data_IF_083877245998
#
_entry.id   IF_083877245998
#
_cell.length_a   1.000
_cell.length_b   1.000
_cell.length_c   1.000
_cell.angle_alpha   90.00
_cell.angle_beta   90.00
_cell.angle_gamma   90.00
#
_symmetry.space_group_name_H-M   'P 1'
#
loop_
_entity.id
_entity.type
_entity.pdbx_description
1 polymer ?
#
# COMPACT_ATOMS: atom_id res chain seq x y z
N UNK A 1 3.31 -15.06 -2.58
CA UNK A 1 4.25 -15.13 -1.94
C UNK A 1 5.45 -14.18 -2.68
N UNK A 2 5.56 -13.14 -2.19
CA UNK A 2 6.71 -11.86 -1.88
C UNK A 2 7.67 -12.06 -2.27
N UNK A 3 8.66 -12.69 -2.69
CA UNK A 3 9.88 -13.02 -3.23
C UNK A 3 10.72 -12.16 -2.21
N UNK A 4 10.81 -11.02 -2.49
CA UNK A 4 11.37 -9.78 -1.78
C UNK A 4 11.72 -10.17 -0.60
N UNK A 5 10.25 -10.13 0.08
CA UNK A 5 10.15 -9.95 1.14
C UNK A 5 10.60 -11.19 1.83
N UNK A 6 10.65 -12.42 1.36
CA UNK A 6 11.48 -13.74 2.13
C UNK A 6 13.02 -13.29 1.36
N UNK A 7 13.74 -12.65 0.95
CA UNK A 7 15.20 -12.28 0.39
C UNK A 7 15.78 -11.57 1.78
N UNK A 8 14.80 -10.39 2.25
CA UNK A 8 15.06 -9.25 3.34
C UNK A 8 14.84 -10.13 4.57
N UNK A 9 13.56 -11.40 4.68
CA UNK A 9 14.00 -11.85 6.08
C UNK A 9 15.03 -12.94 6.25
N UNK A 10 15.57 -13.15 5.61
CA UNK A 10 16.52 -13.72 5.08
C UNK A 10 18.25 -13.48 5.13
N UNK A 11 18.00 -12.08 5.88
CA UNK A 11 18.91 -11.13 5.67
C UNK A 11 19.87 -10.39 4.11
N UNK A 12 19.41 -10.93 3.22
CA UNK A 12 19.60 -10.82 1.77
C UNK A 12 19.85 -9.37 1.33
N UNK A 13 19.65 -8.40 2.04
CA UNK A 13 19.29 -7.03 1.69
C UNK A 13 18.54 -6.06 2.52
N UNK A 14 18.01 -4.78 1.73
CA UNK A 14 16.69 -4.00 1.97
C UNK A 14 16.06 -4.27 0.66
N UNK A 15 14.48 -3.81 1.32
CA UNK A 15 13.12 -3.78 0.25
C UNK A 15 12.80 -2.63 0.33
N UNK A 16 12.16 -2.26 -0.45
CA UNK A 16 10.94 -0.85 -0.35
C UNK A 16 10.00 -1.55 -1.54
N UNK A 17 8.95 -1.40 -0.27
CA UNK A 17 7.77 -2.54 -0.47
C UNK A 17 6.76 -1.62 0.41
N UNK A 18 5.41 -1.84 0.25
CA UNK A 18 4.14 -1.47 1.13
C UNK A 18 4.48 -2.17 2.24
N UNK A 19 3.49 -0.27 3.14
CA UNK A 19 4.21 -1.23 4.90
C UNK A 19 2.80 -2.05 5.13
N UNK A 20 1.62 -2.33 4.70
CA UNK A 20 1.31 -2.98 5.26
C UNK A 20 2.14 -4.56 5.18
N UNK A 21 2.47 -4.96 4.05
CA UNK A 21 3.10 -6.06 4.20
C UNK A 21 4.49 -6.06 4.95
N UNK A 22 4.90 -5.36 5.73
CA UNK A 22 6.23 -5.38 6.32
C UNK A 22 6.34 -5.34 8.00
N UNK A 23 4.64 -4.56 7.99
CA UNK A 23 4.22 -4.02 9.82
C UNK A 23 4.23 -4.96 10.77
N UNK A 24 3.66 -6.20 9.90
CA UNK A 24 3.77 -7.86 11.07
C UNK A 24 5.09 -8.22 11.48
N UNK A 25 6.42 -7.89 10.67
CA UNK A 25 7.72 -8.30 10.61
C UNK A 25 8.23 -7.70 11.42
N UNK A 26 8.15 -6.15 11.30
CA UNK A 26 8.61 -4.97 12.31
C UNK A 26 7.98 -5.41 13.41
N UNK A 27 6.59 -5.21 13.67
CA UNK A 27 6.15 -5.48 14.83
C UNK A 27 6.68 -6.94 16.00
N UNK A 28 6.59 -7.46 15.08
CA UNK A 28 7.95 -9.11 15.34
C UNK A 28 9.23 -8.79 15.61
N UNK A 29 9.98 -7.73 15.55
CA UNK A 29 11.14 -7.39 15.35
C UNK A 29 12.16 -8.32 14.66
N UNK A 30 11.54 -9.22 13.49
CA UNK A 30 12.23 -9.41 12.08
C UNK A 30 12.37 -8.52 11.02
N UNK A 31 12.40 -7.48 11.18
CA UNK A 31 12.53 -6.32 10.35
C UNK A 31 12.55 -5.05 11.09
N UNK A 32 13.35 -4.44 10.23
CA UNK A 32 13.81 -2.84 11.31
C UNK A 32 13.81 -2.02 10.48
N UNK A 33 12.98 -1.01 10.25
CA UNK A 33 12.98 0.40 9.42
C UNK A 33 13.88 1.09 9.26
N UNK A 34 14.16 1.73 7.94
CA UNK A 34 15.18 2.02 7.41
C UNK A 34 15.12 3.31 6.77
N UNK A 35 15.81 4.69 6.91
CA UNK A 35 15.67 5.48 5.54
C UNK A 35 14.08 5.81 5.97
N UNK A 36 13.34 6.17 6.57
CA UNK A 36 12.36 6.64 6.76
C UNK A 36 12.18 8.30 6.35
N UNK A 37 13.09 8.61 6.57
CA UNK A 37 13.55 10.27 6.08
C UNK A 37 13.57 10.95 4.74
N UNK A 38 13.66 9.21 4.29
CA UNK A 38 14.14 9.77 2.59
C UNK A 38 12.59 9.06 2.12
N UNK A 39 11.60 8.53 2.61
CA UNK A 39 10.05 7.65 2.04
C UNK A 39 8.91 9.21 2.33
N UNK A 40 8.48 9.71 0.70
CA UNK A 40 7.51 10.25 0.73
C UNK A 40 5.74 9.62 1.60
N UNK A 41 5.31 10.11 2.10
CA UNK A 41 3.99 9.41 2.87
C UNK A 41 3.40 8.95 1.08
N UNK A 42 2.52 7.93 1.30
CA UNK A 42 2.00 6.85 0.34
C UNK A 42 0.69 8.19 -0.14
N UNK A 43 0.36 8.39 -0.96
CA UNK A 43 -0.66 9.31 -1.08
C UNK A 43 -1.99 8.56 -1.47
N UNK A 44 -2.05 7.53 -1.61
CA UNK A 44 -3.19 6.32 -1.19
C UNK A 44 -3.28 5.72 -2.52
N UNK A 45 -4.99 5.17 -2.52
CA UNK A 45 -4.68 4.55 -3.62
C UNK A 45 -5.81 5.21 -4.58
N UNK A 46 -5.99 5.55 -5.82
CA UNK A 46 -6.93 6.28 -6.61
C UNK A 46 -7.82 5.13 -7.55
N UNK A 47 -8.86 5.66 -7.22
CA UNK A 47 -10.04 4.90 -8.37
C UNK A 47 -10.24 5.56 -9.76
N UNK A 48 -9.31 5.07 -11.03
CA UNK A 48 -9.39 5.63 -11.99
C UNK A 48 -10.84 4.80 -13.06
N UNK A 49 -11.43 6.07 -13.20
CA UNK A 49 -12.88 5.36 -14.25
C UNK A 49 -12.47 6.67 -15.71
N UNK A 50 -12.23 6.37 -16.62
CA UNK A 50 -12.45 6.98 -18.03
C UNK A 50 -13.61 7.31 -18.64
N UNK A 51 -14.86 7.11 -18.20
CA UNK A 51 -16.07 7.83 -18.64
C UNK A 51 -17.08 8.84 -17.54
N UNK A 52 -16.87 9.56 -17.52
CA UNK A 52 -17.44 10.11 -16.72
C UNK A 52 -19.03 11.00 -17.12
N UNK A 53 -19.23 10.54 -18.25
CA UNK A 53 -20.36 10.94 -18.98
C UNK A 53 -21.68 10.23 -18.44
N UNK A 54 -21.86 9.26 -18.14
CA UNK A 54 -22.78 8.39 -17.61
C UNK A 54 -22.25 7.02 -16.85
N UNK A 55 -21.76 7.73 -15.24
CA UNK A 55 -21.91 6.82 -14.28
C UNK A 55 -23.02 6.44 -13.83
N UNK A 56 -22.75 4.77 -13.61
CA UNK A 56 -24.52 4.54 -13.60
C UNK A 56 -24.36 4.80 -11.92
N UNK A 57 -25.37 4.65 -11.65
CA UNK A 57 -26.30 4.99 -9.84
C UNK A 57 -25.80 3.96 -8.69
N UNK A 58 -24.90 2.83 -9.86
CA UNK A 58 -24.30 1.71 -8.65
C UNK A 58 -23.11 1.98 -8.48
N UNK A 59 -22.16 2.63 -9.20
CA UNK A 59 -20.93 3.19 -9.69
C UNK A 59 -20.55 4.21 -8.48
N UNK A 60 -21.80 5.24 -8.57
CA UNK A 60 -21.93 6.26 -7.88
C UNK A 60 -21.68 5.90 -6.21
N UNK A 61 -22.48 4.72 -6.03
CA UNK A 61 -22.46 4.28 -4.45
C UNK A 61 -21.03 3.64 -4.24
N UNK A 62 -20.50 2.77 -5.34
CA UNK A 62 -19.62 2.20 -4.92
C UNK A 62 -18.60 3.54 -4.91
N UNK A 63 -18.07 4.36 -5.36
CA UNK A 63 -17.45 5.14 -5.31
C UNK A 63 -17.09 6.03 -3.61
N UNK A 64 -18.83 6.16 -3.88
CA UNK A 64 -19.08 6.78 -2.13
C UNK A 64 -18.72 6.10 -1.09
N UNK A 65 -18.66 4.90 -1.15
CA UNK A 65 -18.51 3.61 -0.19
C UNK A 65 -17.01 3.27 -0.33
N UNK A 66 -16.54 3.28 -0.81
CA UNK A 66 -14.90 3.34 -1.20
C UNK A 66 -14.18 4.63 -1.24
N UNK A 67 -14.64 6.15 -1.29
CA UNK A 67 -13.86 6.94 -0.82
C UNK A 67 -13.30 7.38 0.89
N UNK A 68 -11.81 7.26 0.62
CA UNK A 68 -11.62 7.54 2.14
C UNK A 68 -11.94 9.31 2.34
N UNK A 69 -12.53 9.12 3.72
CA UNK A 69 -12.78 10.36 4.23
C UNK A 69 -11.74 11.17 5.07
N UNK A 70 -10.36 10.84 5.13
CA UNK A 70 -9.51 11.03 6.67
C UNK A 70 -9.63 9.87 7.31
#
# INVERSE_FOLDING_TARGET
MNHILRATLAGLGLAWVPEDVVVPHIEAGRLVRVLESWCDPFPGYHLYYPNRRQTSPALTLLVDALRYRG
#
